data_IF_256196988554
#
_entry.id   IF_256196988554
#
_cell.length_a   1.000
_cell.length_b   1.000
_cell.length_c   1.000
_cell.angle_alpha   90.00
_cell.angle_beta   90.00
_cell.angle_gamma   90.00
#
_symmetry.space_group_name_H-M   'P 1'
#
loop_
_entity.id
_entity.type
_entity.pdbx_description
1 polymer ?
#
# COMPACT_ATOMS: atom_id res chain seq x y z
N UNK A 1 -18.32 7.28 11.74
CA UNK A 1 -16.72 8.60 11.68
C UNK A 1 -16.27 8.06 9.76
N UNK A 2 -16.09 9.33 9.32
CA UNK A 2 -15.99 9.03 7.93
C UNK A 2 -14.05 8.57 8.20
N UNK A 3 -13.93 7.71 6.69
CA UNK A 3 -12.98 7.12 6.60
C UNK A 3 -11.90 8.64 6.01
N UNK A 4 -10.38 8.25 7.07
CA UNK A 4 -9.53 8.73 6.47
C UNK A 4 -9.09 9.12 5.06
N UNK A 5 -8.42 10.36 4.84
CA UNK A 5 -8.12 9.70 3.37
C UNK A 5 -6.79 10.39 3.18
N UNK A 6 -5.70 10.13 2.54
CA UNK A 6 -4.68 10.37 2.10
C UNK A 6 -4.32 10.45 0.63
N UNK A 7 -3.18 12.14 0.78
CA UNK A 7 -2.61 12.23 -0.65
C UNK A 7 -1.21 12.06 -0.63
N UNK A 8 -1.17 11.23 -2.12
CA UNK A 8 0.11 11.13 -2.29
C UNK A 8 0.51 12.16 -3.78
N UNK A 9 1.39 13.13 -3.61
CA UNK A 9 1.89 13.89 -4.32
C UNK A 9 3.34 13.44 -5.15
N UNK A 10 3.03 12.83 -6.96
CA UNK A 10 3.89 12.32 -7.40
C UNK A 10 4.34 13.25 -8.35
N UNK A 11 5.40 13.36 -9.24
CA UNK A 11 6.03 14.01 -10.55
C UNK A 11 4.73 14.32 -11.47
N UNK A 12 3.91 12.84 -11.32
CA UNK A 12 2.92 12.84 -12.84
C UNK A 12 1.66 13.67 -12.00
N UNK A 13 1.44 14.00 -10.87
CA UNK A 13 0.53 14.51 -10.32
C UNK A 13 0.34 13.95 -8.88
N UNK A 14 -1.53 14.43 -8.53
CA UNK A 14 -1.66 13.93 -7.47
C UNK A 14 -2.54 12.52 -7.03
N UNK A 15 -2.41 11.81 -6.44
CA UNK A 15 -3.66 10.37 -6.10
C UNK A 15 -4.30 10.95 -4.86
N UNK A 16 -5.61 10.97 -5.00
CA UNK A 16 -6.22 11.02 -3.38
C UNK A 16 -6.64 9.32 -3.15
N UNK A 17 -6.75 9.14 -2.27
CA UNK A 17 -7.05 8.10 -1.33
C UNK A 17 -8.27 8.20 -0.33
N UNK A 18 -9.27 7.13 -0.22
CA UNK A 18 -9.80 6.89 0.78
C UNK A 18 -9.27 5.87 1.55
N UNK A 19 -8.77 5.99 3.00
CA UNK A 19 -8.78 4.70 3.61
C UNK A 19 -9.29 3.99 4.51
N UNK A 20 -9.18 2.66 4.77
CA UNK A 20 -10.99 1.68 4.87
C UNK A 20 -10.45 1.24 6.42
N UNK A 21 -10.16 2.70 7.60
CA UNK A 21 -9.64 2.34 8.94
C UNK A 21 -11.13 1.51 9.55
N UNK A 22 -12.05 1.69 9.55
CA UNK A 22 -13.22 0.75 10.13
C UNK A 22 -13.21 -0.68 10.03
N UNK A 23 -12.46 -1.22 8.80
CA UNK A 23 -12.53 -2.24 8.07
C UNK A 23 -11.28 -3.12 8.66
N UNK A 24 -9.86 -2.37 8.53
CA UNK A 24 -8.53 -2.61 8.63
C UNK A 24 -7.90 -1.55 9.74
N UNK A 25 -8.41 -1.26 10.39
CA UNK A 25 -7.68 -1.00 11.07
C UNK A 25 -6.11 -0.64 11.58
N UNK A 26 -5.66 -2.36 11.85
CA UNK A 26 -4.02 -2.11 11.93
C UNK A 26 -3.31 -1.83 10.46
N UNK A 27 -3.89 -2.12 9.29
CA UNK A 27 -3.09 -1.88 8.11
C UNK A 27 -3.22 -0.30 8.05
N UNK A 28 -4.18 0.71 8.01
CA UNK A 28 -4.82 1.84 7.87
C UNK A 28 -3.88 2.63 8.90
N UNK A 29 -3.65 2.27 10.25
CA UNK A 29 -2.64 2.80 11.47
C UNK A 29 -1.29 2.93 10.78
N UNK A 30 -0.85 1.76 10.36
CA UNK A 30 0.65 1.59 10.30
C UNK A 30 0.96 2.53 8.67
N UNK A 31 -0.22 2.43 7.63
CA UNK A 31 0.36 3.46 6.69
C UNK A 31 0.48 4.64 7.29
N UNK A 32 -0.71 5.14 7.85
CA UNK A 32 -0.69 6.96 8.61
C UNK A 32 0.51 7.29 9.07
N UNK A 33 0.74 6.22 10.19
CA UNK A 33 2.06 5.94 10.89
C UNK A 33 3.21 6.81 10.33
N UNK A 34 3.24 5.71 9.47
CA UNK A 34 4.48 5.80 8.00
C UNK A 34 4.29 7.18 7.43
N UNK A 35 3.30 7.59 6.95
CA UNK A 35 2.91 8.71 5.95
C UNK A 35 3.59 10.14 7.03
N UNK A 36 2.80 9.91 8.44
CA UNK A 36 2.52 11.20 9.37
C UNK A 36 4.90 10.87 9.96
N UNK A 37 5.15 10.35 9.91
CA UNK A 37 6.48 10.39 9.93
C UNK A 37 7.87 10.58 9.02
N UNK A 38 7.00 10.94 7.44
CA UNK A 38 7.48 11.21 6.82
C UNK A 38 8.25 10.10 6.15
N UNK A 39 7.96 9.11 6.38
CA UNK A 39 8.68 7.42 6.02
C UNK A 39 8.56 7.57 4.21
N UNK A 40 7.46 7.79 3.77
CA UNK A 40 7.18 7.64 2.62
C UNK A 40 7.87 8.47 1.47
N UNK A 41 7.88 10.06 2.24
CA UNK A 41 8.51 11.21 1.06
C UNK A 41 10.26 10.85 0.68
N UNK A 42 10.30 10.64 -0.95
CA UNK A 42 10.92 10.67 -1.30
C UNK A 42 10.83 9.11 -2.27
N UNK A 43 10.41 8.40 -1.55
CA UNK A 43 9.98 7.13 -2.36
C UNK A 43 9.77 7.09 -3.93
N UNK A 44 9.92 5.79 -4.39
CA UNK A 44 9.30 6.30 -5.75
C UNK A 44 8.59 4.69 -5.83
N UNK A 45 7.62 4.95 -6.95
CA UNK A 45 7.16 3.12 -7.53
C UNK A 45 7.88 2.95 -8.41
N UNK A 46 8.72 1.87 -7.51
CA UNK A 46 9.90 1.32 -8.30
C UNK A 46 9.27 -0.02 -8.92
N UNK A 47 8.07 -0.16 -9.09
CA UNK A 47 7.72 -1.80 -10.08
C UNK A 47 6.18 -0.61 -10.59
N UNK A 48 6.19 -1.09 -11.69
CA UNK A 48 5.14 -0.39 -12.73
C UNK A 48 5.06 -1.34 -13.67
N UNK A 49 3.68 -2.33 -13.72
CA UNK A 49 3.36 -3.57 -14.53
C UNK A 49 1.89 -2.67 -15.12
N UNK A 50 1.46 -2.53 -16.63
CA UNK A 50 0.66 -2.11 -17.16
C UNK A 50 -0.12 -3.08 -16.70
N UNK A 51 -1.90 -2.79 -16.88
CA UNK A 51 -2.81 -3.71 -16.81
C UNK A 51 -2.90 -4.55 -15.50
N UNK A 52 -1.61 -4.27 -14.31
CA UNK A 52 -1.61 -5.01 -13.16
C UNK A 52 -1.54 -3.77 -12.53
N UNK A 53 -0.94 -3.45 -11.53
CA UNK A 53 -0.25 -2.75 -10.55
C UNK A 53 0.64 -1.44 -10.74
N UNK A 54 0.67 -0.65 -9.72
CA UNK A 54 1.98 -0.42 -9.59
C UNK A 54 1.87 -0.07 -7.96
N UNK A 55 3.42 -0.32 -8.21
CA UNK A 55 4.21 -1.06 -6.00
C UNK A 55 4.93 0.03 -6.02
N UNK A 56 5.20 0.66 -4.77
CA UNK A 56 5.73 1.32 -3.87
C UNK A 56 6.12 1.25 -2.66
N UNK A 57 6.63 2.49 -1.93
CA UNK A 57 6.92 2.16 -0.67
C UNK A 57 7.89 2.31 -0.18
N UNK A 58 9.07 1.53 -0.87
CA UNK A 58 10.22 1.07 -0.36
C UNK A 58 11.24 2.14 0.11
N UNK A 59 11.60 1.79 1.35
CA UNK A 59 12.85 3.19 1.77
C UNK A 59 13.95 3.13 0.74
N UNK A 60 14.45 1.42 0.52
CA UNK A 60 15.59 1.43 -0.42
C UNK A 60 15.59 2.23 -1.48
N UNK A 61 14.50 2.62 -2.44
CA UNK A 61 13.90 3.05 -3.43
C UNK A 61 14.36 4.92 -3.46
N UNK A 62 14.58 5.24 -2.08
CA UNK A 62 15.57 6.63 -2.07
C UNK A 62 16.80 6.61 -1.25
N UNK A 63 16.91 5.78 -0.70
CA UNK A 63 18.39 5.76 -0.34
C UNK A 63 19.25 4.89 -1.00
N UNK A 64 18.98 3.95 -1.92
CA UNK A 64 19.54 3.05 -2.52
C UNK A 64 20.94 2.32 -1.39
N UNK A 65 20.64 1.73 -0.55
CA UNK A 65 21.23 1.52 0.56
C UNK A 65 21.07 -0.51 0.55
N UNK A 66 19.92 -0.61 0.23
CA UNK A 66 19.42 -2.49 -0.01
C UNK A 66 18.85 -2.58 -1.60
N UNK A 67 19.05 -3.48 -1.44
CA UNK A 67 17.70 -4.27 -2.83
C UNK A 67 16.59 -3.53 -2.91
N UNK A 68 15.94 -2.72 -3.90
CA UNK A 68 14.75 -2.08 -4.46
C UNK A 68 13.73 -3.15 -4.56
N UNK A 69 12.94 -3.17 -3.52
CA UNK A 69 11.64 -4.32 -3.77
C UNK A 69 11.85 -5.17 -2.46
N UNK A 70 12.79 -4.86 -1.24
CA UNK A 70 13.09 -5.55 0.33
C UNK A 70 12.97 -4.96 1.20
N UNK A 71 12.79 -3.88 0.93
CA UNK A 71 13.11 -2.37 2.04
C UNK A 71 11.73 -2.51 3.02
N UNK A 72 11.12 -1.81 3.79
CA UNK A 72 10.83 -1.94 5.40
C UNK A 72 10.95 -0.91 6.07
N UNK A 73 10.04 -0.89 6.98
CA UNK A 73 10.16 -0.10 8.53
C UNK A 73 10.67 -0.38 9.31
N UNK A 74 11.80 -2.04 9.09
CA UNK A 74 12.18 -2.72 10.17
C UNK A 74 10.93 -3.32 11.07
N UNK A 75 10.38 -3.49 10.59
CA UNK A 75 8.72 -4.64 11.14
C UNK A 75 7.97 -4.76 10.42
N UNK A 76 7.40 -6.28 10.94
CA UNK A 76 6.13 -6.62 9.81
C UNK A 76 4.81 -6.64 10.55
N UNK A 77 3.91 -6.38 9.89
CA UNK A 77 2.51 -6.17 10.46
C UNK A 77 1.54 -7.53 9.76
N UNK A 78 0.69 -8.03 10.68
CA UNK A 78 -0.56 -8.89 10.68
C UNK A 78 -1.33 -8.51 8.99
N UNK A 79 -1.22 -9.65 8.34
CA UNK A 79 -2.87 -9.30 7.07
C UNK A 79 -4.06 -9.10 8.24
N UNK A 80 -4.68 -8.51 7.36
CA UNK A 80 -6.33 -8.30 7.86
C UNK A 80 -7.11 -8.39 6.75
N UNK A 81 -6.82 -9.59 5.89
CA UNK A 81 -7.54 -10.57 5.02
C UNK A 81 -8.70 -11.09 5.44
N UNK A 82 -8.99 -11.76 7.09
CA UNK A 82 -9.64 -12.47 7.36
C UNK A 82 -10.70 -11.56 7.85
N UNK A 83 -12.18 -11.87 7.23
CA UNK A 83 -12.99 -11.01 7.44
C UNK A 83 -13.29 -9.78 6.31
N UNK A 84 -12.45 -9.54 5.90
CA UNK A 84 -12.49 -8.32 4.51
C UNK A 84 -12.84 -8.55 3.10
N UNK A 85 -14.20 -8.01 3.04
CA UNK A 85 -14.73 -8.49 1.94
C UNK A 85 -14.42 -7.71 0.45
N UNK A 86 -13.44 -6.80 1.13
CA UNK A 86 -12.75 -5.78 -0.17
C UNK A 86 -12.24 -6.94 -1.69
N UNK A 87 -12.53 -6.37 -2.35
CA UNK A 87 -11.56 -6.88 -3.45
C UNK A 87 -10.72 -6.14 -4.46
N UNK A 88 -10.19 -6.88 -5.00
CA UNK A 88 -8.86 -6.03 -5.52
C UNK A 88 -9.36 -5.48 -7.26
N UNK A 89 -9.76 -4.37 -7.21
CA UNK A 89 -10.43 -3.71 -8.49
C UNK A 89 -9.60 -2.45 -8.89
N UNK A 90 -9.79 -1.74 -9.97
CA UNK A 90 -9.47 -0.70 -10.54
C UNK A 90 -9.38 0.55 -9.48
N UNK A 91 -8.22 0.91 -9.20
CA UNK A 91 -8.03 1.68 -8.01
C UNK A 91 -7.08 1.40 -6.56
N UNK A 92 -8.08 0.38 -6.69
CA UNK A 92 -7.85 -0.35 -5.00
C UNK A 92 -6.12 -0.30 -4.25
N UNK A 93 -6.11 0.26 -3.30
CA UNK A 93 -4.56 0.45 -2.47
C UNK A 93 -4.67 -0.68 -1.66
N UNK A 94 -3.67 -1.97 -1.84
CA UNK A 94 -3.21 -2.82 -1.06
C UNK A 94 -1.72 -3.56 -0.46
N UNK A 95 -1.89 -3.88 0.40
CA UNK A 95 -0.61 -4.00 1.34
C UNK A 95 0.21 -5.19 0.64
N UNK A 96 1.31 -4.73 -0.40
CA UNK A 96 2.47 -5.96 -0.49
C UNK A 96 2.93 -6.40 0.44
N UNK A 97 3.23 -7.49 0.29
CA UNK A 97 4.10 -8.56 1.19
C UNK A 97 5.25 -9.78 0.73
N UNK A 98 5.51 -10.30 1.35
CA UNK A 98 6.60 -11.38 0.54
C UNK A 98 6.19 -12.43 1.28
N UNK A 99 4.23 -12.74 1.55
CA UNK A 99 4.02 -14.26 1.81
C UNK A 99 3.20 -13.61 3.67
N UNK A 100 2.27 -14.50 3.78
CA UNK A 100 1.36 -14.28 4.69
C UNK A 100 2.07 -13.20 6.16
N UNK A 101 1.41 -12.41 6.53
CA UNK A 101 2.09 -11.72 7.90
C UNK A 101 3.69 -11.34 7.61
N UNK A 102 4.09 -10.89 6.44
CA UNK A 102 5.50 -9.87 6.11
C UNK A 102 5.14 -8.70 5.69
N UNK A 103 3.74 -8.04 5.82
CA UNK A 103 3.71 -6.46 5.09
C UNK A 103 4.55 -5.57 6.06
N UNK A 104 4.90 -4.69 5.61
CA UNK A 104 5.90 -3.25 6.41
C UNK A 104 5.08 -2.05 5.24
N UNK A 105 5.75 -1.31 4.87
CA UNK A 105 5.57 -0.35 4.27
C UNK A 105 5.34 -0.14 2.47
N UNK A 106 5.42 -1.35 2.26
CA UNK A 106 5.58 -1.30 0.88
C UNK A 106 3.84 -1.89 0.17
N UNK A 107 3.19 -0.99 -0.89
CA UNK A 107 1.67 -0.83 -1.02
C UNK A 107 1.91 -0.96 -2.70
N UNK A 108 0.75 -1.60 -3.33
CA UNK A 108 0.27 -1.58 -4.68
C UNK A 108 -1.01 -0.83 -4.71
N UNK A 109 -1.27 0.03 -6.07
CA UNK A 109 -2.21 0.48 -6.74
C UNK A 109 -2.87 -0.11 -8.19
N UNK A 110 -3.83 -0.85 -7.82
CA UNK A 110 -3.81 -1.90 -9.18
C UNK A 110 -4.45 -0.72 -10.47
N UNK A 111 -4.36 -0.87 -11.38
CA UNK A 111 -4.84 -0.77 -12.66
C UNK A 111 -6.07 -1.45 -13.48
N UNK A 112 -6.44 -2.39 -12.88
CA UNK A 112 -7.37 -3.17 -13.46
C UNK A 112 -7.83 -3.98 -12.17
N UNK A 113 -8.97 -5.16 -12.09
CA UNK A 113 -9.28 -5.80 -11.38
C UNK A 113 -8.05 -7.42 -11.12
N UNK A 114 -7.97 -7.41 -9.66
CA UNK A 114 -6.67 -8.67 -9.78
C UNK A 114 -7.19 -9.44 -8.85
N UNK A 115 -8.15 -10.32 -9.13
CA UNK A 115 -9.08 -11.53 -8.35
C UNK A 115 -8.07 -12.21 -7.56
N UNK A 116 -6.77 -12.84 -8.46
CA UNK A 116 -5.59 -13.89 -7.66
C UNK A 116 -5.19 -13.45 -6.37
N UNK A 117 -5.49 -12.22 -5.90
CA UNK A 117 -4.95 -11.06 -4.88
C UNK A 117 -6.15 -11.42 -3.78
N UNK A 118 -7.45 -11.28 -4.26
CA UNK A 118 -8.06 -11.15 -3.34
C UNK A 118 -7.85 -12.59 -1.57
N UNK A 119 -8.03 -12.20 -0.59
CA UNK A 119 -7.89 -13.23 0.26
C UNK A 119 -6.56 -12.97 0.92
N UNK A 120 -4.98 -12.58 -0.03
CA UNK A 120 -4.14 -12.99 -0.03
C UNK A 120 -3.34 -11.31 0.71
N UNK A 121 -3.76 -10.11 0.06
CA UNK A 121 -3.37 -8.80 0.36
C UNK A 121 -4.00 -8.32 0.96
N UNK A 122 -4.23 -7.65 1.86
CA UNK A 122 -5.26 -6.57 2.67
C UNK A 122 -5.17 -5.36 1.61
N UNK A 123 -6.31 -5.22 1.56
CA UNK A 123 -7.20 -4.19 0.55
C UNK A 123 -7.53 -3.05 1.86
N UNK A 124 -7.06 -1.41 1.67
CA UNK A 124 -6.79 -1.05 3.01
C UNK A 124 -7.06 0.60 2.21
N UNK A 125 -7.24 0.69 0.85
CA UNK A 125 -7.91 2.16 0.48
C UNK A 125 -8.23 1.68 -0.95
N UNK A 126 -9.01 3.18 -1.87
CA UNK A 126 -9.17 3.12 -2.86
C UNK A 126 -9.01 4.43 -3.34
N UNK A 127 -9.08 4.67 -4.64
CA UNK A 127 -8.08 5.89 -4.89
C UNK A 127 -9.82 6.71 -5.47
N UNK A 128 -9.74 7.60 -4.80
CA UNK A 128 -11.05 8.83 -4.86
C UNK A 128 -10.75 9.69 -6.27
#
# INVERSE_FOLDING_TARGET
MPNPTAVIDTVQGTIELELFADEVPGTVANFTKLAKEGFYDGTTFHRVIPNFMVQGGDPYSKTGKGRVGTGGPGYTIKCETKGNKRTHQKGSLSMAHAGKDTGGSQFFICHSPQRHLDGEHTVFGQVI
#
